data_IF_255713926039
#
_entry.id   IF_255713926039
#
_cell.length_a   1.000
_cell.length_b   1.000
_cell.length_c   1.000
_cell.angle_alpha   90.00
_cell.angle_beta   90.00
_cell.angle_gamma   90.00
#
_symmetry.space_group_name_H-M   'P 1'
#
loop_
_entity.id
_entity.type
_entity.pdbx_description
1 polymer ?
#
# COMPACT_ATOMS: atom_id res chain seq x y z
N UNK A 1 -16.74 -12.59 -6.54
CA UNK A 1 -16.05 -11.42 -6.27
C UNK A 1 -15.08 -10.65 -6.67
N UNK A 2 -14.55 -9.43 -7.76
CA UNK A 2 -13.09 -9.23 -7.85
C UNK A 2 -12.66 -9.24 -6.83
N UNK A 3 -11.09 -9.37 -6.78
CA UNK A 3 -10.47 -9.91 -5.66
C UNK A 3 -9.19 -9.34 -6.19
N UNK A 4 -8.22 -8.32 -5.92
CA UNK A 4 -6.96 -7.98 -5.62
C UNK A 4 -6.24 -8.57 -4.40
N UNK A 5 -4.54 -7.79 -4.95
CA UNK A 5 -4.07 -7.87 -3.92
C UNK A 5 -3.09 -6.53 -3.99
N UNK A 6 -3.08 -5.42 -2.56
CA UNK A 6 -3.04 -4.35 -2.77
C UNK A 6 -1.00 -5.09 -2.29
N UNK A 7 -0.14 -4.27 -3.04
CA UNK A 7 1.33 -4.44 -2.78
C UNK A 7 2.07 -3.54 -2.91
N UNK A 8 1.71 -2.23 -1.59
CA UNK A 8 2.82 -1.13 -1.52
C UNK A 8 3.95 -1.50 -1.36
N UNK A 9 5.23 -0.87 -1.54
CA UNK A 9 6.44 -1.00 -1.36
C UNK A 9 6.96 -1.01 -0.54
N UNK A 10 8.00 -2.05 -0.31
CA UNK A 10 8.87 -2.14 1.03
C UNK A 10 10.21 -1.82 1.12
N UNK A 11 10.52 -0.60 0.35
CA UNK A 11 11.75 -0.42 0.30
C UNK A 11 11.97 1.27 0.51
N UNK A 12 12.46 0.68 2.40
CA UNK A 12 12.86 1.98 2.72
C UNK A 12 13.86 2.90 2.37
N UNK A 13 14.76 2.36 1.82
CA UNK A 13 16.00 3.51 1.42
C UNK A 13 15.14 4.12 -0.13
N UNK A 14 14.12 3.86 -0.17
CA UNK A 14 14.11 4.91 -1.51
C UNK A 14 13.23 5.87 -1.24
N UNK A 15 13.99 7.31 -0.65
CA UNK A 15 13.58 8.71 -0.20
C UNK A 15 12.83 9.51 -1.53
N UNK A 16 12.08 10.41 -1.09
CA UNK A 16 11.93 11.37 -1.67
C UNK A 16 12.07 12.80 -1.72
N UNK A 17 12.33 13.99 -2.41
CA UNK A 17 13.12 14.83 -2.86
C UNK A 17 12.46 15.97 -1.59
N UNK A 18 10.83 15.58 -1.72
CA UNK A 18 9.92 16.40 -0.34
C UNK A 18 10.07 15.45 0.93
N UNK A 19 10.50 14.65 0.89
CA UNK A 19 10.73 13.22 2.55
C UNK A 19 9.49 12.83 2.30
N UNK A 20 10.07 11.63 3.60
CA UNK A 20 9.29 10.41 3.38
C UNK A 20 10.14 9.60 2.68
N UNK A 21 9.67 8.31 2.16
CA UNK A 21 10.06 7.30 1.16
C UNK A 21 8.67 6.37 0.45
N UNK A 22 9.25 5.46 -0.26
CA UNK A 22 8.12 4.82 -1.15
C UNK A 22 7.90 3.80 -0.35
N UNK A 23 8.11 3.26 0.35
CA UNK A 23 7.05 2.87 1.90
C UNK A 23 5.87 3.59 2.39
N UNK A 24 6.47 4.73 2.75
CA UNK A 24 5.99 5.57 3.33
C UNK A 24 3.95 5.74 2.21
N UNK A 25 4.90 6.10 1.96
CA UNK A 25 3.41 6.88 -0.10
C UNK A 25 2.81 5.81 0.13
N UNK A 26 3.53 4.54 -0.15
CA UNK A 26 2.81 3.46 -0.84
C UNK A 26 1.76 2.99 0.11
N UNK A 27 2.22 3.17 1.42
CA UNK A 27 0.88 2.56 2.56
C UNK A 27 0.10 3.50 2.71
N UNK A 28 0.09 4.72 2.71
CA UNK A 28 -0.70 5.86 2.58
C UNK A 28 -1.76 5.74 1.15
N UNK A 29 -0.96 5.38 -0.18
CA UNK A 29 -2.41 4.86 -1.25
C UNK A 29 -3.55 3.77 -1.36
N UNK A 30 -2.33 2.93 0.03
CA UNK A 30 -3.34 1.56 -0.33
C UNK A 30 -4.45 1.78 1.33
N UNK A 31 -3.99 2.31 1.63
CA UNK A 31 -5.16 3.17 3.07
C UNK A 31 -6.22 3.80 2.44
N UNK A 32 -5.86 4.81 1.33
CA UNK A 32 -6.78 5.47 0.38
C UNK A 32 -7.64 4.94 -0.53
N UNK A 33 -7.07 3.44 -0.80
CA UNK A 33 -7.66 3.09 -1.83
C UNK A 33 -8.86 1.65 -1.09
N UNK A 34 -8.54 1.56 -0.08
CA UNK A 34 -9.23 0.58 1.06
C UNK A 34 -11.08 1.40 0.47
N UNK A 35 -11.42 2.56 1.42
CA UNK A 35 -12.94 2.50 1.40
C UNK A 35 -13.73 2.31 -0.28
N UNK A 36 -12.78 3.08 -1.17
CA UNK A 36 -13.34 3.11 -2.52
C UNK A 36 -13.52 0.99 -3.48
N UNK A 37 -12.53 0.36 -2.72
CA UNK A 37 -12.82 -0.98 -2.73
C UNK A 37 -14.13 -1.47 -2.40
N UNK A 38 -13.87 -0.94 -0.98
CA UNK A 38 -14.86 -1.80 0.09
C UNK A 38 -16.60 -1.22 -0.66
N UNK A 39 -16.38 -0.58 -0.95
CA UNK A 39 -17.54 0.73 -2.14
C UNK A 39 -18.01 0.29 -3.20
N UNK A 40 -16.96 -0.54 -3.72
CA UNK A 40 -17.67 -1.06 -4.97
C UNK A 40 -17.57 -2.43 -4.73
N UNK A 41 -17.67 -3.06 -3.89
CA UNK A 41 -17.66 -4.71 -3.65
C UNK A 41 -16.70 -5.19 -4.46
N UNK A 42 -15.34 -4.69 -4.61
CA UNK A 42 -13.83 -5.56 -4.48
C UNK A 42 -13.62 -6.10 -3.02
N UNK A 43 -13.31 -7.23 -2.82
CA UNK A 43 -12.33 -8.11 -1.99
C UNK A 43 -10.66 -7.36 -2.20
N UNK A 44 -10.40 -7.29 -0.94
CA UNK A 44 -8.88 -7.28 -1.14
C UNK A 44 -7.97 -7.99 -0.40
N UNK A 45 -6.62 -8.24 -0.12
CA UNK A 45 -5.75 -8.42 0.81
C UNK A 45 -4.75 -7.34 0.29
N UNK A 46 -3.38 -7.28 1.01
CA UNK A 46 -2.56 -6.65 1.13
C UNK A 46 -1.27 -7.37 2.47
N UNK A 47 0.10 -7.16 1.78
CA UNK A 47 1.20 -6.83 2.83
C UNK A 47 1.18 -6.59 3.91
N UNK A 48 1.68 -6.82 5.13
CA UNK A 48 1.97 -6.07 6.38
C UNK A 48 2.65 -5.35 5.97
N UNK A 49 2.24 -3.77 6.78
CA UNK A 49 2.83 -2.41 6.66
C UNK A 49 3.72 -2.49 7.54
N UNK A 50 3.91 -3.48 8.28
CA UNK A 50 5.35 -3.36 9.05
C UNK A 50 6.13 -4.62 8.65
N UNK A 51 6.12 -4.86 7.56
CA UNK A 51 7.08 -6.45 6.79
C UNK A 51 8.15 -5.19 6.15
N UNK A 52 9.49 -6.16 6.33
CA UNK A 52 10.71 -5.51 5.86
C UNK A 52 11.11 -6.23 4.89
N UNK A 53 12.20 -5.92 3.57
CA UNK A 53 13.01 -6.69 2.99
C UNK A 53 13.98 -7.09 3.61
N UNK A 54 13.97 -8.68 3.73
CA UNK A 54 15.64 -9.28 4.19
C UNK A 54 16.49 -9.77 3.38
#
# INVERSE_FOLDING_TARGET
MPKIFLSPSLQEWNPYVDGGNEEYYMNLIADAMEPYLRASNIEFDRNSPEQTLT
#
